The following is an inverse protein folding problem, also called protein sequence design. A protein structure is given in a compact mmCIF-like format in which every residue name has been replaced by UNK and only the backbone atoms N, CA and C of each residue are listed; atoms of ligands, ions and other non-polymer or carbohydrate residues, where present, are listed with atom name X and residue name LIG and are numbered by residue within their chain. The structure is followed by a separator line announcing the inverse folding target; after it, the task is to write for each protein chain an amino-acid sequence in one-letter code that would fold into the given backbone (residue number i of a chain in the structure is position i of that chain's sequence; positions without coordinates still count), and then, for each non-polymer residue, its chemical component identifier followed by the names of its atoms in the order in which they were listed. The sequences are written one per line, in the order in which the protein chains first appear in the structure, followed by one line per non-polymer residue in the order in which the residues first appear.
data_IF_717319497080
#
_entry.id   IF_717319497080
#
_cell.length_a   1.000
_cell.length_b   1.000
_cell.length_c   1.000
_cell.angle_alpha   90.00
_cell.angle_beta   90.00
_cell.angle_gamma   90.00
#
_symmetry.space_group_name_H-M   'P 1'
#
loop_
_entity.id
_entity.type
_entity.pdbx_description
1 polymer ?
#
# COMPACT_ATOMS: atom_id res chain seq x y z
N UNK A 1 -4.49 -2.57 -20.59
CA UNK A 1 -3.97 -3.87 -20.82
C UNK A 1 -4.34 -3.47 -18.83
N UNK A 2 -4.40 -5.13 -18.16
CA UNK A 2 -4.90 -5.92 -17.04
C UNK A 2 -3.15 -5.50 -15.95
N UNK A 3 -3.51 -4.99 -15.32
CA UNK A 3 -2.07 -5.17 -14.18
C UNK A 3 -1.71 -6.16 -14.20
N UNK A 4 -0.40 -6.68 -14.44
CA UNK A 4 -0.48 -7.97 -13.89
C UNK A 4 -0.23 -8.67 -12.17
N UNK A 5 -0.45 -7.40 -11.67
CA UNK A 5 -0.41 -7.84 -10.25
C UNK A 5 -1.76 -7.63 -9.12
N UNK A 6 -2.78 -7.35 -9.85
CA UNK A 6 -4.39 -6.99 -9.67
C UNK A 6 -4.35 -8.15 -8.77
N UNK A 7 -4.37 -9.29 -8.86
CA UNK A 7 -4.82 -10.45 -8.47
C UNK A 7 -4.37 -10.53 -6.17
N UNK A 8 -2.48 -9.67 -6.82
CA UNK A 8 -1.87 -9.73 -5.14
C UNK A 8 -2.50 -8.63 -4.55
N UNK A 9 -2.80 -7.26 -5.27
CA UNK A 9 -3.26 -5.93 -4.96
C UNK A 9 -4.28 -6.31 -4.08
N UNK A 10 -5.60 -7.16 -5.06
CA UNK A 10 -6.71 -7.80 -4.02
C UNK A 10 -6.78 -8.44 -2.83
N UNK A 11 -5.59 -9.28 -3.00
CA UNK A 11 -5.64 -10.10 -1.87
C UNK A 11 -5.27 -9.35 -0.63
N UNK A 12 -4.56 -8.48 -1.03
CA UNK A 12 -3.53 -7.54 0.05
C UNK A 12 -4.92 -7.11 0.60
N UNK A 13 -5.07 -5.96 0.27
CA UNK A 13 -6.63 -5.18 0.09
C UNK A 13 -7.60 -6.36 1.20
N UNK A 14 -7.88 -7.46 0.79
CA UNK A 14 -8.89 -8.37 1.02
C UNK A 14 -8.11 -8.68 2.58
N UNK A 15 -7.11 -8.89 2.99
CA UNK A 15 -6.38 -9.56 3.81
C UNK A 15 -6.50 -7.80 4.80
N UNK A 16 -5.95 -7.04 4.59
CA UNK A 16 -6.46 -5.21 5.12
C UNK A 16 -7.53 -5.49 5.79
N UNK A 17 -8.84 -5.87 5.13
CA UNK A 17 -10.30 -5.53 5.24
C UNK A 17 -10.32 -7.08 6.23
N UNK A 18 -10.10 -8.05 6.16
CA UNK A 18 -10.29 -9.58 6.97
C UNK A 18 -9.58 -9.28 8.83
N UNK A 19 -8.64 -8.66 8.49
CA UNK A 19 -8.03 -8.69 9.76
C UNK A 19 -8.07 -7.23 10.27
N UNK A 20 -8.76 -6.00 9.79
CA UNK A 20 -8.75 -5.37 10.26
C UNK A 20 -7.65 -4.21 10.74
N UNK A 21 -6.81 -4.47 9.63
CA UNK A 21 -5.81 -3.43 9.85
C UNK A 21 -6.11 -2.05 9.18
N UNK A 22 -4.95 -0.86 10.07
CA UNK A 22 -5.88 0.53 9.53
C UNK A 22 -5.05 0.79 8.15
N UNK A 23 -4.20 0.18 8.00
CA UNK A 23 -3.67 0.19 6.55
C UNK A 23 -3.44 -0.86 5.70
N UNK A 24 -2.70 -1.29 4.41
CA UNK A 24 -1.77 -2.16 4.02
C UNK A 24 -0.70 -1.55 2.77
N UNK A 25 0.10 -2.17 2.40
CA UNK A 25 1.29 -1.57 1.25
C UNK A 25 1.73 -2.59 0.27
N UNK A 26 1.82 -2.43 -0.88
CA UNK A 26 2.50 -4.02 -1.93
C UNK A 26 3.25 -3.49 -2.76
N UNK A 27 4.59 -3.43 -2.63
CA UNK A 27 5.90 -3.47 -3.29
C UNK A 27 6.21 -4.26 -4.31
N UNK A 28 6.72 -3.85 -4.94
CA UNK A 28 7.21 -4.98 -5.76
C UNK A 28 8.28 -4.50 -7.04
N UNK A 29 9.72 -5.04 -6.94
CA UNK A 29 10.70 -4.84 -7.68
C UNK A 29 11.12 -6.00 -8.34
N UNK A 30 11.62 -5.41 -9.94
CA UNK A 30 12.19 -6.95 -10.57
C UNK A 30 13.40 -6.35 -11.23
N UNK A 31 14.76 -6.80 -11.57
CA UNK A 31 15.59 -6.62 -12.05
C UNK A 31 16.31 -4.93 -11.58
N UNK A 32 15.90 -4.71 -10.20
CA UNK A 32 16.36 -3.20 -9.32
C UNK A 32 15.78 -1.85 -9.40
N UNK A 33 14.34 -2.58 -10.08
CA UNK A 33 13.16 -1.51 -10.43
C UNK A 33 11.72 -2.12 -9.68
N UNK A 34 11.19 -0.86 -9.56
CA UNK A 34 10.13 -1.10 -9.01
C UNK A 34 8.71 -1.12 -10.08
N UNK A 35 8.34 -2.31 -10.06
CA UNK A 35 7.36 -2.34 -11.13
C UNK A 35 5.76 -2.20 -10.50
N UNK A 36 5.74 -2.20 -9.32
CA UNK A 36 4.60 -1.85 -8.76
C UNK A 36 4.67 -1.45 -7.35
N UNK A 37 3.58 -0.35 -7.58
CA UNK A 37 3.55 0.22 -5.75
C UNK A 37 1.94 0.43 -5.46
N UNK A 38 1.59 -0.26 -4.53
CA UNK A 38 0.33 0.26 -3.94
C UNK A 38 0.28 0.43 -2.27
N UNK A 39 -0.43 1.27 -1.94
CA UNK A 39 -1.17 1.49 -1.08
C UNK A 39 -2.43 2.09 -0.65
N UNK A 40 -3.13 1.40 0.94
CA UNK A 40 -4.34 1.60 0.78
C UNK A 40 -4.38 1.59 2.54
N UNK A 41 -5.45 2.43 3.01
CA UNK A 41 -6.16 3.03 4.36
C UNK A 41 -5.21 4.23 4.35
N UNK A 42 -5.81 4.38 5.93
CA UNK A 42 -5.43 5.82 6.68
C UNK A 42 -4.36 5.68 7.63
N UNK A 43 -3.26 5.86 7.75
CA UNK A 43 -2.22 5.47 8.91
C UNK A 43 -2.66 7.56 9.69
N UNK A 44 -3.69 7.37 10.09
CA UNK A 44 -3.93 8.89 11.09
C UNK A 44 -4.56 7.94 12.10
N UNK A 45 -3.68 8.65 13.65
CA UNK A 45 -3.89 8.64 14.51
C UNK A 45 -4.32 10.28 15.28
N UNK A 46 -4.57 10.96 14.10
CA UNK A 46 -4.73 12.40 14.60
C UNK A 46 -5.65 12.91 13.32
N UNK A 47 -6.03 13.70 13.44
CA UNK A 47 -7.27 14.82 11.96
C UNK A 47 -7.02 15.60 11.32
N UNK A 48 -6.57 15.06 10.22
CA UNK A 48 -6.13 16.04 9.42
C UNK A 48 -4.57 15.76 8.65
N UNK A 49 -4.57 14.86 7.39
CA UNK A 49 -3.62 14.80 6.81
C UNK A 49 -3.66 14.54 5.41
N UNK A 50 -3.13 14.92 4.87
CA UNK A 50 -3.16 15.07 3.05
C UNK A 50 -2.89 13.67 2.49
N UNK A 51 -3.17 13.35 1.35
CA UNK A 51 -3.07 12.34 0.44
C UNK A 51 -1.94 11.73 1.10
N UNK A 52 -2.06 9.77 1.05
CA UNK A 52 -0.97 9.20 1.45
C UNK A 52 0.00 8.79 0.21
N UNK A 53 1.01 9.40 0.27
CA UNK A 53 2.39 9.45 -0.61
C UNK A 53 3.39 8.81 0.40
N UNK A 54 4.25 7.73 -0.04
CA UNK A 54 5.11 6.84 0.45
C UNK A 54 5.84 7.34 1.28
N UNK A 55 6.31 8.36 0.90
CA UNK A 55 7.25 8.97 2.09
C UNK A 55 6.74 9.25 3.42
N UNK A 56 5.24 8.86 3.93
CA UNK A 56 4.83 9.21 4.93
C UNK A 56 4.78 8.07 5.34
N UNK A 57 4.74 6.97 5.24
CA UNK A 57 4.69 6.09 5.68
C UNK A 57 5.91 5.26 6.05
N UNK A 58 7.11 5.51 5.36
CA UNK A 58 8.37 4.79 5.75
C UNK A 58 9.11 5.69 5.27
N UNK A 59 9.12 6.56 6.53
CA UNK A 59 10.09 7.63 7.14
C UNK A 59 11.12 6.91 7.73
N UNK A 60 12.30 7.36 7.11
CA UNK A 60 13.67 6.39 8.46
C UNK A 60 13.89 5.75 8.62
N UNK A 61 14.06 4.31 7.75
CA UNK A 61 14.91 3.38 8.64
C UNK A 61 15.41 2.40 7.09
#
# INVERSE_FOLDING_TARGET
MSDPFQKLISYTQASQEKYGASASALFIIQDGHAVTEWYSGQHHFKSGARGSDAEQIYGEL
#
